data_IF_071815895262
#
_entry.id   IF_071815895262
#
_cell.length_a   1.000
_cell.length_b   1.000
_cell.length_c   1.000
_cell.angle_alpha   90.00
_cell.angle_beta   90.00
_cell.angle_gamma   90.00
#
_symmetry.space_group_name_H-M   'P 1'
#
loop_
_entity.id
_entity.type
_entity.pdbx_description
1 polymer ?
#
# COMPACT_ATOMS: atom_id res chain seq x y z
N UNK A 1 3.37 6.98 -8.00
CA UNK A 1 1.87 7.75 -7.89
C UNK A 1 1.99 6.60 -6.43
N UNK A 2 0.67 6.58 -5.66
CA UNK A 2 0.62 6.52 -4.63
C UNK A 2 0.00 5.11 -4.77
N UNK A 3 0.52 3.89 -4.28
CA UNK A 3 -0.64 2.59 -4.52
C UNK A 3 -1.72 2.07 -3.86
N UNK A 4 -2.08 3.32 -2.87
CA UNK A 4 -3.21 3.04 -2.01
C UNK A 4 -4.04 3.99 -2.12
N UNK A 5 -3.45 5.20 -2.81
CA UNK A 5 -4.45 6.37 -3.78
C UNK A 5 -5.07 5.47 -5.14
N UNK A 6 -4.33 4.76 -5.94
CA UNK A 6 -4.27 4.57 -7.29
C UNK A 6 -5.57 3.33 -7.18
N UNK A 7 -5.71 2.51 -5.63
CA UNK A 7 -6.20 1.63 -5.95
C UNK A 7 -7.87 2.28 -5.58
N UNK A 8 -8.17 3.89 -5.02
CA UNK A 8 -9.30 4.48 -4.49
C UNK A 8 -10.02 5.07 -5.63
N UNK A 9 -8.78 5.13 -6.65
CA UNK A 9 -9.44 6.03 -7.83
C UNK A 9 -8.79 7.57 -7.23
N UNK A 10 -8.43 7.92 -5.96
CA UNK A 10 -7.77 9.40 -6.27
C UNK A 10 -6.60 9.69 -6.06
N UNK A 11 -6.76 10.93 -6.53
CA UNK A 11 -5.73 11.76 -7.06
C UNK A 11 -4.64 12.31 -5.95
N UNK A 12 -3.22 12.04 -5.74
CA UNK A 12 -2.66 11.59 -4.16
C UNK A 12 -1.79 12.82 -4.41
N UNK A 13 -1.92 13.82 -5.39
CA UNK A 13 -1.00 15.15 -5.40
C UNK A 13 -2.20 16.01 -4.64
N UNK A 14 -3.05 16.07 -5.26
CA UNK A 14 -4.37 17.15 -5.25
C UNK A 14 -4.42 17.00 -3.05
N UNK A 15 -4.91 15.77 -2.99
CA UNK A 15 -5.04 15.24 -1.49
C UNK A 15 -3.80 15.81 -0.68
N UNK A 16 -2.60 15.46 -0.96
CA UNK A 16 -1.05 16.04 -0.04
C UNK A 16 -1.14 17.26 -0.14
N UNK A 17 -1.06 18.17 -1.17
CA UNK A 17 -0.77 18.92 -1.58
C UNK A 17 0.58 19.32 -2.56
N UNK A 18 0.77 19.93 -3.30
CA UNK A 18 2.21 20.18 -3.98
C UNK A 18 3.68 20.03 -3.10
N UNK A 19 3.71 20.79 -2.17
CA UNK A 19 5.14 20.69 -1.00
C UNK A 19 5.07 19.21 -0.68
N UNK A 20 4.24 18.61 -0.12
CA UNK A 20 4.40 16.85 0.30
C UNK A 20 3.91 16.31 -0.83
N UNK A 21 4.58 16.62 -1.73
CA UNK A 21 4.33 15.22 -3.02
C UNK A 21 5.04 14.32 -3.02
N UNK A 22 5.99 14.30 -2.15
CA UNK A 22 6.79 13.13 -2.56
C UNK A 22 6.46 11.70 -1.45
N UNK A 23 6.78 10.49 -2.37
CA UNK A 23 6.45 9.24 -2.40
C UNK A 23 7.52 8.27 -1.44
N UNK A 24 7.27 7.68 -0.60
CA UNK A 24 8.13 6.84 0.41
C UNK A 24 7.45 5.33 -0.30
N UNK A 25 8.62 4.89 0.28
CA UNK A 25 8.62 3.42 -0.06
C UNK A 25 8.15 2.68 1.22
N UNK A 26 7.37 2.34 1.30
CA UNK A 26 6.97 0.75 2.77
C UNK A 26 7.13 -0.01 2.32
N UNK A 27 7.34 -1.09 3.31
CA UNK A 27 7.30 -2.69 3.25
C UNK A 27 6.13 -2.91 4.38
N UNK A 28 5.34 -4.07 3.37
CA UNK A 28 4.15 -4.71 4.56
C UNK A 28 5.76 -5.92 4.79
N UNK A 29 5.46 -6.74 6.20
CA UNK A 29 6.15 -7.75 6.47
C UNK A 29 5.07 -8.45 7.13
N UNK A 30 3.79 -7.86 8.14
CA UNK A 30 3.12 -8.68 9.05
C UNK A 30 2.11 -9.47 8.62
N UNK A 31 1.55 -8.86 7.19
CA UNK A 31 0.40 -9.25 6.48
C UNK A 31 0.44 -10.07 5.89
N UNK A 32 1.66 -10.55 4.96
CA UNK A 32 1.53 -11.38 3.87
C UNK A 32 2.18 -12.98 4.54
N UNK A 33 2.56 -13.52 6.03
CA UNK A 33 2.94 -14.51 6.52
C UNK A 33 4.66 -14.42 6.20
N UNK A 34 4.92 -13.51 6.14
CA UNK A 34 6.88 -13.54 6.33
C UNK A 34 7.22 -12.92 5.04
N UNK A 35 6.43 -12.58 4.36
CA UNK A 35 6.80 -12.03 2.99
C UNK A 35 7.14 -10.78 2.92
N UNK A 36 8.27 -9.86 2.42
CA UNK A 36 8.51 -8.13 1.88
C UNK A 36 7.52 -8.29 0.79
N UNK A 37 6.73 -7.48 1.16
CA UNK A 37 5.60 -6.53 0.13
C UNK A 37 6.04 -5.05 -0.05
N UNK A 38 6.81 -4.57 -0.69
CA UNK A 38 7.34 -3.28 -0.98
C UNK A 38 5.91 -2.50 -1.74
N UNK A 39 5.39 -1.85 -1.42
CA UNK A 39 4.81 -0.61 -1.86
C UNK A 39 4.89 1.11 -1.95
N UNK A 40 4.49 1.70 -2.98
CA UNK A 40 5.38 3.29 -2.88
C UNK A 40 3.62 3.83 -2.05
N UNK A 41 4.07 4.60 -1.32
CA UNK A 41 2.69 5.19 -0.45
C UNK A 41 2.95 6.82 -0.67
N UNK A 42 2.03 7.91 -0.56
CA UNK A 42 2.17 9.31 -0.18
C UNK A 42 2.26 9.39 0.95
N UNK A 43 2.74 10.57 1.60
CA UNK A 43 2.86 10.83 2.94
C UNK A 43 1.91 11.15 4.05
N UNK A 44 0.54 11.10 3.81
CA UNK A 44 -0.42 10.91 4.29
C UNK A 44 -1.28 9.47 4.14
N UNK A 45 -1.04 8.78 3.62
CA UNK A 45 -0.86 7.33 3.05
C UNK A 45 0.10 6.76 4.32
N UNK A 46 1.58 6.55 4.31
CA UNK A 46 2.75 6.50 5.06
C UNK A 46 2.20 6.49 6.56
N UNK A 47 1.70 7.87 6.88
CA UNK A 47 1.49 7.98 8.16
C UNK A 47 0.16 7.51 8.86
N UNK A 48 -0.71 6.79 7.69
CA UNK A 48 -2.08 5.54 8.22
C UNK A 48 -1.29 4.63 8.48
N UNK A 49 -0.72 4.55 7.71
CA UNK A 49 0.24 2.66 7.61
C UNK A 49 0.69 2.89 9.36
N UNK A 50 1.35 3.95 9.20
CA UNK A 50 2.17 3.88 10.71
C UNK A 50 1.00 4.07 12.20
N UNK A 51 -0.11 4.73 12.16
CA UNK A 51 -0.92 5.01 12.86
C UNK A 51 -1.76 3.70 13.03
N UNK A 52 -2.05 3.66 12.20
CA UNK A 52 -2.87 2.40 12.40
C UNK A 52 -2.76 0.82 12.33
N UNK A 53 -1.47 0.72 11.70
CA UNK A 53 -0.46 -0.63 11.58
C UNK A 53 -1.27 -1.38 10.10
N UNK A 54 -0.66 -2.02 9.90
CA UNK A 54 -0.37 -2.61 8.29
C UNK A 54 -2.24 -3.49 8.21
N UNK A 55 -2.30 -4.77 8.97
CA UNK A 55 -3.70 -5.14 9.03
C UNK A 55 -4.89 -3.93 8.85
N UNK A 56 -5.18 -3.29 9.51
CA UNK A 56 -6.54 -1.91 9.79
C UNK A 56 -5.91 -1.05 8.40
N UNK A 57 -4.66 -0.83 8.10
CA UNK A 57 -4.59 -0.02 7.06
C UNK A 57 -4.94 -0.99 5.55
N UNK A 58 -4.85 -1.94 5.50
CA UNK A 58 -5.35 -3.38 4.73
C UNK A 58 -7.02 -3.32 4.14
N UNK A 59 -7.16 -3.13 5.53
CA UNK A 59 -8.72 -3.61 5.77
C UNK A 59 -9.47 -2.46 5.38
N UNK A 60 -9.01 -1.20 5.27
CA UNK A 60 -9.54 0.31 5.00
C UNK A 60 -9.03 0.48 3.40
N UNK A 61 -8.51 -0.37 2.67
CA UNK A 61 -7.60 -0.35 1.50
C UNK A 61 -8.01 -1.71 0.84
N UNK A 62 -9.34 -2.12 0.68
CA UNK A 62 -9.26 -3.40 0.15
C UNK A 62 -9.52 -3.82 -1.04
N UNK A 63 -9.37 -2.78 -2.13
CA UNK A 63 -9.11 -2.64 -3.10
C UNK A 63 -7.68 -3.29 -3.38
N UNK A 64 -6.64 -2.27 -2.54
CA UNK A 64 -5.26 -2.76 -2.81
C UNK A 64 -4.67 -4.31 -2.12
N UNK A 65 -5.66 -4.67 -1.23
CA UNK A 65 -5.14 -5.21 -0.55
C UNK A 65 -5.23 -7.34 -1.41
N UNK A 66 -6.51 -6.72 -2.41
CA UNK A 66 -6.94 -7.76 -3.38
C UNK A 66 -5.46 -8.11 -4.85
N UNK A 67 -4.95 -6.81 -4.78
CA UNK A 67 -4.51 -6.58 -5.95
C UNK A 67 -2.76 -7.14 -5.14
N UNK A 68 -3.04 -6.60 -3.87
CA UNK A 68 -1.40 -7.09 -3.73
C UNK A 68 -1.38 -8.70 -3.16
N UNK A 69 -2.76 -9.60 -2.40
CA UNK A 69 -2.93 -10.61 -2.70
C UNK A 69 -2.47 -11.67 -3.92
N UNK A 70 -3.10 -10.83 -4.82
CA UNK A 70 -3.38 -12.09 -6.41
C UNK A 70 -1.72 -11.43 -6.90
N UNK A 71 -0.93 -10.41 -7.27
CA UNK A 71 0.26 -10.36 -7.11
C UNK A 71 1.27 -11.23 -6.53
N UNK A 72 0.80 -11.63 -5.19
CA UNK A 72 1.86 -12.09 -4.29
C UNK A 72 1.45 -13.72 -4.45
N UNK A 73 0.56 -14.29 -4.72
CA UNK A 73 -0.31 -15.43 -4.70
C UNK A 73 -0.22 -16.38 -5.72
N UNK A 74 0.23 -15.45 -6.67
CA UNK A 74 0.41 -16.28 -8.29
C UNK A 74 2.13 -16.90 -8.34
N UNK A 75 2.78 -16.42 -7.07
CA UNK A 75 4.28 -17.00 -6.85
C UNK A 75 4.34 -18.09 -6.36
N UNK A 76 3.22 -19.36 -6.35
CA UNK A 76 2.96 -20.40 -5.89
C UNK A 76 3.35 -21.81 -6.91
N UNK A 77 3.46 -21.48 -8.51
CA UNK A 77 3.45 -22.65 -9.40
C UNK A 77 4.89 -22.25 -10.31
N UNK A 78 5.70 -23.20 -9.77
CA UNK A 78 6.75 -23.24 -10.75
C UNK A 78 8.05 -24.10 -9.86
N UNK A 79 7.86 -25.63 -9.50
CA UNK A 79 8.41 -26.67 -9.49
C UNK A 79 8.47 -27.71 -10.84
#
# INVERSE_FOLDING_TARGET
MCDACIAKGKNWSLANGPVRSNLERAKFYASFEGREVSIKLCYLCSMKLFLFGEKNFLDDNKILKKELTNQYSADEFDY
#
